data_IF_915810027893
#
_entry.id   IF_915810027893
#
_cell.length_a   1.000
_cell.length_b   1.000
_cell.length_c   1.000
_cell.angle_alpha   90.00
_cell.angle_beta   90.00
_cell.angle_gamma   90.00
#
_symmetry.space_group_name_H-M   'P 1'
#
loop_
_entity.id
_entity.type
_entity.pdbx_description
1 polymer ?
#
# COMPACT_ATOMS: atom_id res chain seq x y z
N UNK A 1 -2.43 -13.41 -1.38
CA UNK A 1 -2.85 -12.42 -0.29
C UNK A 1 -2.28 -13.10 0.82
N UNK A 2 -2.02 -12.66 1.51
CA UNK A 2 -1.39 -13.14 3.11
C UNK A 2 -2.99 -14.42 3.52
N UNK A 3 -4.04 -13.44 3.75
CA UNK A 3 -4.99 -14.27 4.03
C UNK A 3 -5.43 -15.78 3.22
N UNK A 4 -5.07 -15.70 1.92
CA UNK A 4 -5.28 -16.84 0.99
C UNK A 4 -4.22 -17.38 1.43
N UNK A 5 -2.71 -17.23 1.79
CA UNK A 5 -1.71 -18.28 1.96
C UNK A 5 -2.51 -18.73 3.69
N UNK A 6 -3.37 -18.12 4.62
CA UNK A 6 -2.88 -18.61 5.66
C UNK A 6 -2.60 -17.55 6.72
N UNK A 7 -2.02 -16.86 6.29
CA UNK A 7 -1.20 -15.94 7.61
C UNK A 7 -2.43 -15.31 8.23
N UNK A 8 -2.21 -15.05 9.87
CA UNK A 8 -3.18 -14.94 10.64
C UNK A 8 -2.47 -13.93 11.30
N UNK A 9 -1.41 -13.47 11.62
CA UNK A 9 -0.60 -12.25 12.07
C UNK A 9 0.59 -11.82 11.31
N UNK A 10 -0.27 -10.66 11.19
CA UNK A 10 0.82 -9.81 10.24
C UNK A 10 1.15 -8.61 10.71
N UNK A 11 2.90 -7.69 10.14
CA UNK A 11 3.40 -6.53 10.34
C UNK A 11 3.32 -6.09 9.10
N UNK A 12 2.74 -4.88 8.55
CA UNK A 12 3.34 -4.15 7.71
C UNK A 12 3.87 -3.10 8.07
N UNK A 13 4.86 -2.97 7.08
CA UNK A 13 6.02 -2.01 7.20
C UNK A 13 5.74 -1.09 5.83
N UNK A 14 5.92 0.52 6.19
CA UNK A 14 6.10 1.51 5.19
C UNK A 14 6.76 2.45 5.30
N UNK A 15 7.56 3.14 4.83
CA UNK A 15 8.19 4.66 4.74
C UNK A 15 7.75 5.42 4.84
N UNK A 16 6.22 5.70 4.22
CA UNK A 16 5.50 7.28 4.60
C UNK A 16 5.03 6.60 6.24
N UNK A 17 5.33 7.53 6.90
CA UNK A 17 5.40 8.14 8.02
C UNK A 17 4.02 8.74 8.12
N UNK A 18 3.53 9.64 7.47
CA UNK A 18 2.40 10.31 7.32
C UNK A 18 1.09 9.32 7.38
N UNK A 19 1.68 7.77 6.65
CA UNK A 19 0.50 6.71 6.18
C UNK A 19 0.47 6.37 8.07
N UNK A 20 1.69 5.48 8.18
CA UNK A 20 1.54 5.02 9.71
C UNK A 20 0.81 5.87 10.20
N UNK A 21 1.38 7.03 10.73
CA UNK A 21 0.23 7.56 11.73
C UNK A 21 -1.32 7.91 11.46
N UNK A 22 -1.84 7.84 10.23
CA UNK A 22 -2.88 7.86 9.85
C UNK A 22 -3.49 6.40 10.42
N UNK A 23 -2.68 5.27 10.00
CA UNK A 23 -2.99 3.88 10.42
C UNK A 23 -3.05 3.63 11.80
N UNK A 24 -2.26 4.23 12.00
CA UNK A 24 -1.97 3.85 13.86
C UNK A 24 -2.82 5.29 15.21
N UNK A 25 -2.85 5.97 14.38
CA UNK A 25 -3.74 7.23 14.93
C UNK A 25 -5.12 7.58 14.17
N UNK A 26 -5.80 7.89 15.56
CA UNK A 26 -7.63 8.70 15.44
C UNK A 26 -7.40 9.53 14.24
N UNK A 27 -6.63 9.92 13.20
CA UNK A 27 -6.64 10.77 12.61
C UNK A 27 -7.35 10.52 11.10
N UNK A 28 -8.66 10.72 10.71
CA UNK A 28 -9.10 10.88 9.63
C UNK A 28 -9.02 11.72 8.08
N UNK A 29 -8.30 11.42 7.49
CA UNK A 29 -8.04 12.23 6.55
C UNK A 29 -8.86 11.69 5.31
N UNK A 30 -9.77 12.96 4.71
CA UNK A 30 -10.94 12.39 4.31
C UNK A 30 -10.83 12.08 2.84
N UNK A 31 -9.69 11.78 2.09
CA UNK A 31 -9.29 11.22 0.93
C UNK A 31 -8.73 9.89 1.19
N UNK A 32 -8.81 9.34 2.13
CA UNK A 32 -8.13 7.87 2.52
C UNK A 32 -9.28 7.23 3.55
N UNK A 33 -10.54 8.03 3.72
CA UNK A 33 -11.84 7.07 4.17
C UNK A 33 -11.89 6.16 3.85
N UNK A 34 -12.44 5.77 2.52
CA UNK A 34 -12.85 5.07 1.90
C UNK A 34 -11.43 3.69 2.15
N UNK A 35 -10.46 4.04 1.96
CA UNK A 35 -8.87 2.76 1.98
C UNK A 35 -8.72 2.73 3.74
N UNK A 36 -9.12 3.60 4.68
CA UNK A 36 -8.81 3.01 5.71
C UNK A 36 -10.13 2.38 6.57
N UNK A 37 -11.47 2.64 6.06
CA UNK A 37 -12.49 1.51 6.11
C UNK A 37 -12.44 0.17 5.65
N UNK A 38 -11.62 0.23 4.40
CA UNK A 38 -11.30 -1.14 3.65
C UNK A 38 -10.64 -1.81 4.33
N UNK A 39 -9.43 -1.34 4.91
CA UNK A 39 -8.34 -1.83 5.99
C UNK A 39 -8.71 -2.37 7.54
N UNK A 40 -9.92 -1.89 7.64
CA UNK A 40 -10.58 -2.28 9.34
C UNK A 40 -11.16 -3.01 8.35
N UNK A 41 -11.86 -3.57 7.64
CA UNK A 41 -12.86 -4.80 7.23
C UNK A 41 -12.09 -6.29 7.03
N UNK A 42 -10.43 -5.59 6.40
CA UNK A 42 -9.75 -6.48 6.28
C UNK A 42 -8.95 -6.96 7.26
N UNK A 43 -8.56 -6.28 8.31
CA UNK A 43 -8.27 -6.49 9.88
C UNK A 43 -8.65 -7.50 10.58
N UNK A 44 -10.27 -7.53 10.26
CA UNK A 44 -11.15 -9.05 10.98
C UNK A 44 -10.46 -10.03 10.23
N UNK A 45 -9.92 -10.40 9.35
CA UNK A 45 -9.52 -11.29 9.01
C UNK A 45 -8.26 -12.13 9.33
N UNK A 46 -7.49 -11.02 10.40
CA UNK A 46 -6.33 -11.47 11.23
C UNK A 46 -6.68 -11.53 12.38
N UNK A 47 -5.52 -12.48 13.06
CA UNK A 47 -5.76 -12.03 14.51
C UNK A 47 -5.30 -11.00 15.08
N UNK A 48 -3.78 -10.78 14.55
CA UNK A 48 -2.64 -9.67 15.04
C UNK A 48 -2.76 -9.26 13.63
N UNK A 49 -2.78 -7.34 13.52
CA UNK A 49 -1.93 -6.82 12.33
C UNK A 49 -1.53 -5.54 13.06
N UNK A 50 -0.37 -5.12 12.62
CA UNK A 50 0.30 -4.00 13.13
C UNK A 50 0.65 -3.24 11.87
N UNK A 51 1.26 -1.65 11.93
CA UNK A 51 1.67 -1.00 11.19
C UNK A 51 2.93 -0.50 12.02
N UNK A 52 4.19 -0.40 10.69
CA UNK A 52 4.96 0.20 11.40
C UNK A 52 5.82 1.09 10.35
N UNK A 53 6.74 2.32 10.67
CA UNK A 53 7.82 3.03 9.90
C UNK A 53 9.00 2.19 9.87
N UNK A 54 9.01 2.05 8.71
CA UNK A 54 10.49 1.72 8.29
C UNK A 54 11.72 2.72 7.45
N UNK A 55 12.49 3.20 7.77
CA UNK A 55 13.02 4.21 6.41
C UNK A 55 13.36 3.78 5.20
N UNK A 56 13.29 4.84 4.64
CA UNK A 56 13.40 4.12 2.93
C UNK A 56 14.22 3.68 2.39
N UNK A 57 15.50 3.48 2.46
CA UNK A 57 16.49 1.90 2.30
C UNK A 57 15.65 0.90 3.21
N UNK A 58 15.05 0.67 3.26
CA UNK A 58 14.31 -0.45 4.60
C UNK A 58 13.25 -0.64 3.42
N UNK A 59 12.61 0.05 2.56
CA UNK A 59 11.50 -0.45 1.99
C UNK A 59 11.86 -0.35 0.46
N UNK A 60 12.80 -0.79 0.53
CA UNK A 60 13.71 -0.83 -1.27
C UNK A 60 13.12 -1.74 -2.04
N UNK A 61 12.64 -2.63 -1.54
CA UNK A 61 11.69 -4.01 -2.16
C UNK A 61 10.47 -2.92 -2.90
N UNK A 62 9.99 -2.43 -1.98
CA UNK A 62 8.43 -2.38 -2.29
C UNK A 62 8.48 -0.75 -3.21
N UNK A 63 9.72 -0.30 -2.76
CA UNK A 63 9.78 1.16 -3.83
C UNK A 63 10.14 0.33 -5.35
N UNK A 64 10.69 -0.25 -5.26
CA UNK A 64 11.18 -0.69 -6.85
C UNK A 64 10.30 -1.27 -7.46
N UNK A 65 9.69 -2.18 -7.12
CA UNK A 65 8.02 -2.69 -7.13
C UNK A 65 7.46 -1.48 -7.84
N UNK A 66 7.09 -0.10 -6.60
CA UNK A 66 6.16 0.37 -7.34
C UNK A 66 6.31 1.46 -8.51
N UNK A 67 7.71 2.02 -8.36
CA UNK A 67 8.47 2.24 -9.36
C UNK A 67 8.28 1.72 -10.91
N UNK A 68 8.38 0.17 -10.66
CA UNK A 68 8.43 -0.18 -11.87
C UNK A 68 6.82 -0.55 -12.58
N UNK A 69 5.93 -0.48 -11.45
CA UNK A 69 4.85 -0.75 -11.93
C UNK A 69 4.67 0.99 -12.53
N UNK A 70 4.97 1.93 -12.03
CA UNK A 70 4.67 3.64 -12.52
C UNK A 70 4.98 3.70 -14.03
N UNK A 71 6.43 2.89 -14.21
CA UNK A 71 7.16 2.95 -15.47
C UNK A 71 6.07 1.95 -16.51
N UNK A 72 5.58 1.06 -15.93
CA UNK A 72 4.72 0.52 -17.07
C UNK A 72 3.89 0.91 -17.41
N UNK A 73 2.73 1.69 -16.75
CA UNK A 73 2.03 2.54 -16.97
C UNK A 73 2.19 3.56 -17.98
N UNK A 74 3.10 4.33 -17.30
CA UNK A 74 3.53 5.31 -18.04
C UNK A 74 3.72 5.16 -19.89
N UNK A 75 4.40 3.87 -19.70
CA UNK A 75 4.90 3.12 -21.45
C UNK A 75 3.38 2.80 -21.91
N UNK A 76 2.55 1.92 -21.60
CA UNK A 76 1.62 1.92 -21.96
C UNK A 76 0.32 2.67 -22.34
N UNK A 77 0.17 3.84 -21.83
CA UNK A 77 -0.16 5.06 -21.66
C UNK A 77 0.52 5.99 -23.31
N UNK A 78 1.52 5.77 -23.35
CA UNK A 78 2.73 6.12 -24.52
C UNK A 78 2.00 5.28 -25.93
N UNK A 79 2.10 4.08 -25.78
CA UNK A 79 1.62 3.04 -26.81
C UNK A 79 0.36 3.56 -27.48
N UNK A 80 -0.78 3.50 -26.39
CA UNK A 80 -1.61 4.18 -26.82
C UNK A 80 -1.71 5.53 -27.44
N UNK A 81 -1.20 6.32 -27.24
CA UNK A 81 -0.80 7.67 -27.84
C UNK A 81 -0.66 7.76 -29.33
N UNK A 82 0.30 6.54 -29.64
CA UNK A 82 0.94 6.17 -30.55
C UNK A 82 0.03 5.27 -31.56
N UNK A 83 -0.98 4.67 -31.21
CA UNK A 83 -1.66 4.23 -31.79
C UNK A 83 -2.89 4.71 -32.38
N UNK A 84 -3.05 5.85 -32.34
CA UNK A 84 -4.26 6.63 -32.65
C UNK A 84 -3.95 7.61 -33.66
N UNK A 85 -3.18 7.51 -34.87
CA UNK A 85 -2.17 7.88 -35.89
C UNK A 85 -2.88 6.62 -36.77
#
# INVERSE_FOLDING_TARGET
>A
MAVSAGFKDVVCFSDSRKLIDILTGNKSVIELKGIIHDLGVLSESFSYLSYRYVSRNRNERADKLAKHSLFRLSNNLMEIENSVF
#
